data_IF_960029011532
#
_entry.id   IF_960029011532
#
_cell.length_a   1.000
_cell.length_b   1.000
_cell.length_c   1.000
_cell.angle_alpha   90.00
_cell.angle_beta   90.00
_cell.angle_gamma   90.00
#
_symmetry.space_group_name_H-M   'P 1'
#
loop_
_entity.id
_entity.type
_entity.pdbx_description
1 polymer ?
#
# COMPACT_ATOMS: atom_id res chain seq x y z
N UNK A 1 6.30 -21.88 -21.58
CA UNK A 1 5.42 -21.04 -20.92
C UNK A 1 5.34 -19.87 -20.35
N UNK A 2 5.26 -18.78 -20.71
CA UNK A 2 5.89 -17.75 -19.68
C UNK A 2 4.18 -17.40 -18.73
N UNK A 3 4.77 -17.93 -17.47
CA UNK A 3 3.65 -17.57 -16.29
C UNK A 3 3.36 -16.05 -16.03
N UNK A 4 2.15 -15.17 -16.76
CA UNK A 4 2.09 -13.80 -16.24
C UNK A 4 2.21 -13.83 -14.48
N UNK A 5 3.02 -13.06 -14.26
CA UNK A 5 3.26 -13.04 -12.76
C UNK A 5 2.07 -12.28 -12.25
N UNK A 6 1.44 -12.55 -11.59
CA UNK A 6 0.33 -11.87 -10.88
C UNK A 6 0.76 -10.93 -9.80
N UNK A 7 0.16 -9.71 -9.79
CA UNK A 7 0.63 -9.00 -8.87
C UNK A 7 -0.67 -8.29 -8.46
N UNK A 8 -1.02 -8.39 -7.06
CA UNK A 8 -2.28 -7.16 -6.49
C UNK A 8 -1.62 -6.45 -5.91
N UNK A 9 -2.22 -5.35 -6.34
CA UNK A 9 -1.54 -3.89 -5.97
C UNK A 9 -2.91 -2.98 -5.37
N UNK A 10 -2.38 -2.05 -3.77
CA UNK A 10 -3.18 -1.23 -3.98
C UNK A 10 -2.63 1.08 -4.25
N UNK A 11 -3.51 1.22 -5.16
CA UNK A 11 -3.25 2.61 -5.74
C UNK A 11 -3.75 3.52 -4.94
N UNK A 12 -2.48 4.97 -4.72
CA UNK A 12 -2.66 5.81 -4.01
C UNK A 12 -3.64 7.07 -5.12
N UNK A 13 -4.73 7.27 -4.65
CA UNK A 13 -5.82 8.25 -5.13
C UNK A 13 -4.58 9.64 -5.04
N UNK A 14 -4.24 10.14 -6.11
CA UNK A 14 -4.38 11.76 -5.88
C UNK A 14 -5.85 12.59 -5.54
N UNK A 15 -5.26 13.54 -4.70
CA UNK A 15 -6.24 14.23 -3.65
C UNK A 15 -7.19 15.26 -5.17
N UNK A 16 -8.75 14.82 -4.59
CA UNK A 16 -9.58 15.31 -5.42
C UNK A 16 -10.00 16.41 -5.70
N UNK A 17 -8.68 17.27 -6.59
CA UNK A 17 -8.69 18.71 -7.02
C UNK A 17 -8.77 18.26 -8.61
N UNK A 18 -8.25 17.35 -9.47
CA UNK A 18 -8.91 17.83 -10.72
C UNK A 18 -10.23 18.10 -11.46
N UNK A 19 -10.50 18.95 -10.80
CA UNK A 19 -11.69 19.39 -11.37
C UNK A 19 -11.39 19.81 -12.95
N UNK A 20 -12.15 19.82 -14.43
CA UNK A 20 -11.88 20.06 -15.45
C UNK A 20 -11.51 21.98 -15.97
N UNK A 21 -10.60 21.71 -15.92
CA UNK A 21 -10.44 22.77 -16.58
C UNK A 21 -10.57 23.18 -17.64
N UNK A 22 -11.97 23.52 -18.05
CA UNK A 22 -12.57 23.66 -19.34
C UNK A 22 -12.17 25.19 -19.26
N UNK A 23 -11.18 25.68 -20.87
CA UNK A 23 -10.67 27.01 -20.74
C UNK A 23 -11.75 27.76 -21.26
N UNK A 24 -11.79 29.20 -20.79
CA UNK A 24 -12.42 30.20 -21.28
C UNK A 24 -11.17 30.80 -21.80
N UNK A 25 -11.14 30.65 -23.33
CA UNK A 25 -10.68 31.77 -24.14
C UNK A 25 -11.88 32.17 -25.25
N UNK A 26 -12.69 33.66 -25.21
CA UNK A 26 -12.84 34.34 -25.82
C UNK A 26 -13.23 35.57 -25.81
N UNK A 27 -13.02 36.89 -26.00
CA UNK A 27 -13.12 38.14 -25.72
C UNK A 27 -13.72 38.56 -26.61
N UNK A 28 -15.07 39.25 -26.06
CA UNK A 28 -15.58 40.78 -26.66
C UNK A 28 -16.77 41.64 -26.61
N UNK A 29 -16.78 42.26 -25.35
CA UNK A 29 -17.83 43.64 -25.93
C UNK A 29 -19.61 43.51 -25.09
N UNK A 30 -19.60 44.57 -23.87
CA UNK A 30 -20.64 45.67 -24.69
C UNK A 30 -22.11 45.32 -24.55
N UNK A 31 -22.78 44.99 -24.00
CA UNK A 31 -24.46 45.92 -23.56
C UNK A 31 -25.29 46.07 -22.61
N UNK A 32 -25.77 46.80 -22.29
CA UNK A 32 -26.70 47.61 -20.98
C UNK A 32 -28.08 46.13 -21.04
N UNK A 33 -28.63 46.22 -20.41
CA UNK A 33 -30.10 46.32 -20.01
C UNK A 33 -31.20 44.93 -19.74
N UNK A 34 -32.05 45.03 -19.40
CA UNK A 34 -33.73 44.46 -19.96
C UNK A 34 -33.80 43.44 -19.52
N UNK A 35 -34.37 42.81 -18.58
CA UNK A 35 -35.32 42.10 -18.65
C UNK A 35 -36.17 41.13 -19.97
N UNK A 36 -36.23 40.07 -19.39
CA UNK A 36 -37.49 39.08 -19.55
C UNK A 36 -37.57 37.98 -20.41
N UNK A 37 -37.86 36.83 -20.01
CA UNK A 37 -38.84 35.84 -20.02
C UNK A 37 -38.53 34.28 -20.04
N UNK A 38 -38.94 33.75 -19.04
CA UNK A 38 -39.72 31.95 -18.83
C UNK A 38 -40.20 31.72 -20.21
N UNK A 39 -39.28 30.80 -20.44
CA UNK A 39 -40.53 29.61 -21.39
C UNK A 39 -40.30 28.16 -20.56
N UNK A 40 -41.36 27.46 -20.83
CA UNK A 40 -41.81 26.14 -20.21
C UNK A 40 -40.43 25.17 -20.90
N UNK A 41 -40.58 24.10 -19.65
CA UNK A 41 -40.03 22.89 -20.15
C UNK A 41 -40.53 21.93 -19.23
N UNK A 42 -41.01 20.96 -19.37
CA UNK A 42 -42.09 19.82 -19.22
C UNK A 42 -41.33 19.60 -17.31
N UNK A 43 -42.69 19.26 -16.75
CA UNK A 43 -42.28 18.37 -15.29
C UNK A 43 -42.03 16.91 -15.43
N UNK A 44 -41.11 16.88 -14.12
CA UNK A 44 -40.54 15.29 -13.94
C UNK A 44 -39.54 15.17 -12.92
N UNK A 45 -39.44 16.22 -12.00
CA UNK A 45 -39.32 15.75 -10.23
C UNK A 45 -39.27 16.84 -9.76
N UNK A 46 -40.24 16.46 -8.18
CA UNK A 46 -40.63 17.53 -7.42
C UNK A 46 -40.92 16.19 -6.06
N UNK A 47 -40.17 15.99 -5.09
CA UNK A 47 -39.67 16.58 -4.03
C UNK A 47 -38.93 16.64 -3.18
N UNK A 48 -38.06 17.51 -2.38
CA UNK A 48 -38.12 18.50 -1.39
C UNK A 48 -37.51 19.26 -1.24
N UNK A 49 -37.51 20.04 -1.34
CA UNK A 49 -36.71 21.77 -0.74
C UNK A 49 -37.51 21.85 0.80
N UNK A 50 -36.69 22.40 1.34
CA UNK A 50 -37.05 23.38 2.34
C UNK A 50 -36.31 24.28 3.21
N UNK A 51 -36.68 25.17 3.57
CA UNK A 51 -35.71 26.64 3.14
C UNK A 51 -35.34 27.18 4.93
N UNK A 52 -34.41 27.50 4.84
CA UNK A 52 -34.25 28.67 5.73
C UNK A 52 -32.82 29.41 5.71
N UNK A 53 -32.44 30.96 5.84
CA UNK A 53 -31.80 31.65 5.59
C UNK A 53 -30.61 31.40 6.89
N UNK A 54 -29.18 31.82 6.88
CA UNK A 54 -28.50 32.77 7.12
C UNK A 54 -27.97 32.54 8.86
N UNK A 55 -27.00 32.11 9.04
CA UNK A 55 -26.02 32.52 10.13
C UNK A 55 -24.73 32.09 10.11
N UNK A 56 -23.60 32.49 10.24
CA UNK A 56 -22.38 32.38 10.47
C UNK A 56 -22.55 31.57 12.50
N UNK A 57 -22.13 30.11 12.21
CA UNK A 57 -21.69 30.03 13.51
C UNK A 57 -20.92 28.11 13.19
N UNK A 58 -19.84 28.48 13.38
CA UNK A 58 -19.02 27.10 13.49
C UNK A 58 -19.52 26.02 14.16
N UNK A 59 -19.91 24.65 13.31
CA UNK A 59 -20.25 23.48 13.85
C UNK A 59 -19.48 22.80 12.99
N UNK A 60 -18.41 22.18 13.13
CA UNK A 60 -17.67 20.39 12.74
C UNK A 60 -18.16 19.48 13.23
N UNK A 61 -19.19 19.42 12.82
CA UNK A 61 -19.37 17.71 12.54
C UNK A 61 -18.75 17.08 12.13
N UNK A 62 -18.06 15.81 13.54
CA UNK A 62 -16.95 15.21 12.87
C UNK A 62 -17.54 14.00 12.28
N UNK A 63 -17.10 13.70 11.17
CA UNK A 63 -17.52 12.02 10.67
C UNK A 63 -17.11 10.98 11.80
N UNK A 64 -17.98 10.19 11.83
CA UNK A 64 -17.20 8.95 12.59
C UNK A 64 -16.08 8.14 12.71
N UNK A 65 -15.58 7.46 13.40
CA UNK A 65 -14.34 6.88 13.27
C UNK A 65 -14.17 6.48 11.46
N UNK A 66 -13.20 6.46 10.85
CA UNK A 66 -13.06 5.51 9.89
C UNK A 66 -12.59 4.42 10.51
N UNK A 67 -13.33 3.41 10.77
CA UNK A 67 -12.90 1.89 11.19
C UNK A 67 -12.58 1.41 10.07
N UNK A 68 -11.06 1.61 9.86
CA UNK A 68 -10.19 0.81 9.37
C UNK A 68 -9.80 -0.21 10.56
N UNK A 69 -10.21 -1.72 9.54
CA UNK A 69 -10.28 -3.29 11.01
C UNK A 69 -9.79 -4.06 10.28
N UNK A 70 -8.95 -5.24 10.71
CA UNK A 70 -8.99 -6.34 9.85
C UNK A 70 -10.22 -6.66 9.56
N UNK A 71 -10.01 -6.15 8.42
CA UNK A 71 -11.47 -6.79 7.76
C UNK A 71 -11.43 -8.12 7.68
N UNK A 72 -12.10 -8.98 8.57
CA UNK A 72 -12.41 -10.57 8.20
C UNK A 72 -13.40 -10.27 7.15
N UNK A 73 -14.75 -9.49 7.02
CA UNK A 73 -15.58 -9.51 6.20
C UNK A 73 -15.39 -9.61 4.90
N UNK A 74 -13.81 -9.07 4.20
CA UNK A 74 -13.86 -9.18 3.05
C UNK A 74 -13.14 -10.84 2.78
N UNK A 75 -14.43 -11.39 1.84
CA UNK A 75 -13.91 -12.87 1.82
C UNK A 75 -12.57 -13.33 1.23
N UNK A 76 -12.12 -12.71 0.10
CA UNK A 76 -10.88 -12.70 -0.12
C UNK A 76 -9.43 -12.54 0.79
N UNK A 77 -9.64 -11.49 1.54
CA UNK A 77 -8.85 -11.95 2.57
C UNK A 77 -8.91 -12.16 3.85
N UNK A 78 -10.43 -12.59 4.46
CA UNK A 78 -10.33 -13.73 5.06
C UNK A 78 -10.08 -15.18 4.47
N UNK A 79 -10.07 -15.29 3.75
CA UNK A 79 -9.75 -16.42 2.95
C UNK A 79 -8.26 -16.65 2.83
N UNK A 80 -7.34 -15.65 2.49
CA UNK A 80 -6.31 -15.57 2.62
C UNK A 80 -5.47 -15.66 3.76
N UNK A 81 -6.08 -14.80 5.03
CA UNK A 81 -5.67 -14.98 6.21
C UNK A 81 -6.10 -16.47 7.09
N UNK A 82 -6.83 -17.10 6.78
CA UNK A 82 -7.38 -18.23 6.97
C UNK A 82 -6.56 -19.46 6.38
N UNK A 83 -6.23 -19.27 5.19
CA UNK A 83 -5.23 -20.14 4.64
C UNK A 83 -3.70 -20.12 5.24
N UNK A 84 -3.50 -18.94 5.29
CA UNK A 84 -2.16 -18.75 6.00
C UNK A 84 -1.86 -17.51 7.05
N UNK A 85 -2.10 -17.29 8.37
CA UNK A 85 -2.08 -16.26 9.31
C UNK A 85 -0.78 -14.95 8.74
N UNK A 86 0.26 -15.84 8.01
CA UNK A 86 1.40 -14.70 7.56
C UNK A 86 0.98 -13.61 6.56
N UNK A 87 -0.46 -14.01 6.02
CA UNK A 87 -1.14 -12.76 4.47
C UNK A 87 -1.69 -11.29 5.56
N UNK A 88 -1.82 -11.82 7.07
CA UNK A 88 -2.51 -11.05 7.28
C UNK A 88 -1.77 -10.55 8.84
N UNK A 89 -0.65 -10.55 8.41
CA UNK A 89 0.46 -9.92 9.26
C UNK A 89 0.83 -8.68 9.23
N UNK A 90 1.42 -7.99 10.19
CA UNK A 90 2.18 -7.17 9.93
C UNK A 90 3.67 -6.73 9.98
N UNK A 91 4.20 -6.00 9.89
CA UNK A 91 5.74 -6.28 9.89
C UNK A 91 6.28 -5.73 11.21
N UNK A 92 6.17 -6.70 12.01
CA UNK A 92 7.00 -6.68 13.53
C UNK A 92 8.41 -6.86 13.83
N UNK A 93 8.81 -7.30 13.19
CA UNK A 93 10.50 -7.78 13.15
C UNK A 93 11.01 -6.18 12.30
N UNK A 94 12.56 -6.17 13.17
CA UNK A 94 13.23 -4.91 12.65
C UNK A 94 13.36 -4.56 10.67
N UNK A 95 12.72 -3.57 9.99
CA UNK A 95 12.05 -3.72 9.24
C UNK A 95 13.35 -2.98 8.19
N UNK A 96 13.48 -4.10 7.35
CA UNK A 96 15.10 -3.54 6.36
C UNK A 96 14.35 -2.85 4.83
N UNK A 97 14.45 -1.53 4.21
CA UNK A 97 14.35 -1.36 3.30
C UNK A 97 15.58 -1.39 2.11
N UNK A 98 14.91 -1.82 0.97
CA UNK A 98 16.10 -1.49 0.28
C UNK A 98 15.32 -1.12 -1.09
N UNK A 99 16.90 -0.14 -1.84
CA UNK A 99 16.19 0.68 -2.93
C UNK A 99 16.62 0.45 -4.02
N UNK A 100 15.67 0.76 -5.10
CA UNK A 100 16.33 0.46 -6.12
C UNK A 100 16.38 1.41 -7.21
N UNK A 101 17.23 2.40 -7.55
CA UNK A 101 16.97 3.81 -8.38
C UNK A 101 17.43 3.39 -9.55
N UNK A 102 16.27 3.59 -10.39
CA UNK A 102 15.69 3.13 -11.62
C UNK A 102 15.96 4.18 -12.71
N UNK A 103 16.61 4.64 -13.18
CA UNK A 103 17.02 6.21 -13.75
C UNK A 103 18.34 6.73 -13.19
N UNK A 104 18.85 7.99 -13.53
CA UNK A 104 19.37 8.95 -13.23
C UNK A 104 19.18 9.97 -12.19
N UNK A 105 19.54 9.37 -10.80
CA UNK A 105 19.62 10.02 -9.47
C UNK A 105 21.27 10.29 -9.32
N UNK A 106 21.52 11.55 -8.87
CA UNK A 106 22.29 12.62 -8.33
C UNK A 106 22.19 11.91 -6.89
N UNK A 107 23.64 11.52 -6.30
CA UNK A 107 24.08 11.66 -5.32
C UNK A 107 23.46 11.78 -4.11
N UNK A 108 23.41 13.33 -4.32
CA UNK A 108 22.54 14.33 -3.67
C UNK A 108 20.86 14.39 -3.37
N UNK A 109 20.07 13.73 -4.79
CA UNK A 109 19.56 13.41 -4.90
C UNK A 109 19.01 11.87 -3.84
N UNK A 110 19.73 10.51 -4.52
CA UNK A 110 19.97 9.75 -3.37
C UNK A 110 19.82 9.73 -1.56
N UNK A 111 20.74 10.92 -1.57
CA UNK A 111 21.12 11.24 0.22
C UNK A 111 20.10 12.21 0.95
N UNK A 112 18.62 12.48 0.26
CA UNK A 112 17.51 12.48 0.88
C UNK A 112 16.55 11.58 1.17
N UNK A 113 16.57 10.83 -0.04
CA UNK A 113 15.93 9.53 0.50
C UNK A 113 16.60 8.56 1.66
N UNK A 114 18.02 8.60 1.83
CA UNK A 114 18.53 8.07 2.56
C UNK A 114 18.54 8.48 3.85
N UNK A 115 19.19 10.18 3.97
CA UNK A 115 18.63 10.85 5.06
C UNK A 115 17.00 10.85 6.05
N UNK A 116 15.89 10.42 4.62
CA UNK A 116 14.69 10.07 5.78
C UNK A 116 14.63 9.03 6.17
N UNK A 117 15.00 7.82 5.13
CA UNK A 117 14.71 6.13 5.76
C UNK A 117 16.03 6.08 7.59
N UNK A 118 17.25 7.09 7.04
CA UNK A 118 17.80 6.98 8.65
C UNK A 118 16.83 7.67 9.92
N UNK A 119 16.05 8.71 9.52
CA UNK A 119 15.14 9.02 9.99
C UNK A 119 14.32 8.87 10.93
N UNK A 120 13.62 7.20 10.20
CA UNK A 120 12.49 6.93 10.80
C UNK A 120 13.17 5.95 11.78
N UNK A 121 14.45 5.90 12.01
CA UNK A 121 14.99 5.00 12.79
C UNK A 121 14.51 5.40 14.34
N UNK A 122 13.52 4.32 15.26
CA UNK A 122 13.48 5.04 17.03
C UNK A 122 14.69 5.27 17.71
N UNK A 123 16.10 4.61 17.22
CA UNK A 123 17.00 4.60 17.72
C UNK A 123 17.23 6.23 17.94
N UNK A 124 16.82 6.94 17.07
CA UNK A 124 16.91 8.29 16.81
C UNK A 124 16.69 9.38 18.25
N UNK A 125 17.65 10.03 18.71
CA UNK A 125 17.31 10.54 20.22
C UNK A 125 16.31 11.88 20.28
N UNK A 126 15.93 12.46 19.23
CA UNK A 126 15.03 13.63 18.73
C UNK A 126 13.93 13.29 19.56
N UNK A 127 13.61 14.13 20.39
CA UNK A 127 12.07 14.23 21.17
C UNK A 127 11.64 15.37 20.94
N UNK A 128 11.48 15.68 19.57
CA UNK A 128 10.73 16.69 19.12
C UNK A 128 9.45 16.43 18.71
N UNK A 129 8.54 16.91 18.77
CA UNK A 129 6.68 16.70 18.61
C UNK A 129 6.65 16.55 16.75
N UNK A 130 7.66 17.19 16.18
CA UNK A 130 7.74 16.96 14.51
C UNK A 130 9.03 16.24 14.12
N UNK A 131 9.49 15.10 15.05
CA UNK A 131 10.44 14.45 14.65
C UNK A 131 10.09 13.70 14.43
N UNK A 132 10.89 12.88 12.66
CA UNK A 132 10.45 11.68 12.42
C UNK A 132 10.10 10.34 12.91
N UNK A 133 10.73 9.83 14.01
CA UNK A 133 10.02 8.41 14.45
C UNK A 133 8.49 8.86 15.33
N UNK A 134 8.38 10.20 16.18
CA UNK A 134 7.07 10.62 16.48
C UNK A 134 5.71 10.50 15.27
N UNK A 135 6.01 10.64 14.60
CA UNK A 135 4.68 10.92 13.35
C UNK A 135 5.18 8.89 12.86
N UNK A 136 6.31 7.98 12.71
CA UNK A 136 6.24 7.02 12.38
C UNK A 136 5.71 6.17 13.74
N UNK A 137 5.45 6.75 15.06
CA UNK A 137 4.67 5.83 15.93
C UNK A 137 3.23 5.86 15.94
N UNK A 138 2.58 6.45 14.99
CA UNK A 138 1.26 6.14 14.26
C UNK A 138 1.02 4.84 14.03
N UNK A 139 1.94 4.54 12.84
CA UNK A 139 2.32 2.98 12.38
C UNK A 139 2.15 1.84 13.24
N UNK A 140 3.08 2.36 14.44
CA UNK A 140 3.27 1.39 15.18
C UNK A 140 2.35 0.84 16.34
N UNK A 141 0.93 1.97 16.31
CA UNK A 141 -0.41 1.36 16.58
C UNK A 141 -1.45 0.05 16.11
N UNK A 142 -0.59 0.01 14.86
CA UNK A 142 -1.34 -1.06 14.27
C UNK A 142 -0.53 -2.62 14.45
N UNK A 143 -1.03 -3.78 14.42
CA UNK A 143 -0.99 -4.85 14.97
C UNK A 143 -1.75 -6.00 14.30
N UNK A 144 -0.43 -7.39 14.60
CA UNK A 144 -1.50 -8.70 14.04
C UNK A 144 -2.27 -9.00 15.17
N UNK A 145 -3.74 -10.38 14.16
CA UNK A 145 -4.23 -10.79 15.43
C UNK A 145 -3.27 -12.18 16.45
N UNK A 146 -1.85 -11.72 16.40
CA UNK A 146 -1.45 -11.94 17.69
C UNK A 146 -0.38 -11.05 18.83
N UNK A 147 -1.56 -9.74 18.26
CA UNK A 147 -0.91 -8.25 18.97
C UNK A 147 0.58 -8.13 19.02
N UNK A 148 1.45 -8.54 17.98
CA UNK A 148 2.61 -8.15 17.45
C UNK A 148 2.43 -6.93 17.00
N UNK A 149 2.75 -5.48 17.28
CA UNK A 149 2.53 -4.37 16.85
C UNK A 149 4.00 -4.01 15.56
N UNK A 150 4.32 -3.25 14.75
CA UNK A 150 4.58 -2.40 13.85
C UNK A 150 6.12 -2.94 14.36
N UNK A 151 7.34 -3.02 13.84
CA UNK A 151 8.25 -2.25 14.04
C UNK A 151 8.58 -0.80 14.50
N UNK A 152 9.20 -0.28 15.29
CA UNK A 152 10.17 1.50 15.35
C UNK A 152 11.22 1.08 14.61
N UNK A 153 11.88 0.13 14.42
CA UNK A 153 13.08 -0.07 13.61
C UNK A 153 13.21 -0.15 12.03
N UNK A 154 13.38 0.79 11.40
CA UNK A 154 13.29 0.73 10.13
C UNK A 154 15.19 1.50 10.29
N UNK A 155 15.54 0.42 8.49
CA UNK A 155 16.39 0.76 8.34
C UNK A 155 16.97 0.54 6.85
N UNK A 156 17.82 1.34 6.25
CA UNK A 156 18.12 1.02 4.50
C UNK A 156 19.36 -0.27 4.95
N UNK A 157 19.36 -1.34 4.22
CA UNK A 157 20.02 -2.05 4.47
C UNK A 157 20.83 -2.38 3.07
N UNK A 158 20.08 -2.11 1.83
CA UNK A 158 20.81 -2.27 0.46
C UNK A 158 20.53 -1.06 -0.85
N UNK A 159 21.34 -0.92 -1.32
CA UNK A 159 20.65 -0.22 -2.52
C UNK A 159 21.37 -0.37 -3.72
N UNK A 160 20.77 -0.54 -5.50
CA UNK A 160 21.05 -0.76 -6.30
C UNK A 160 21.01 0.66 -7.48
N UNK A 161 21.99 0.72 -8.63
CA UNK A 161 21.45 1.25 -9.39
C UNK A 161 20.56 0.83 -10.94
N UNK A 162 20.09 1.30 -11.49
CA UNK A 162 20.02 1.21 -12.91
C UNK A 162 19.75 2.41 -13.81
N UNK A 163 20.91 2.97 -14.07
CA UNK A 163 20.57 3.98 -14.83
C UNK A 163 20.49 4.08 -16.65
N UNK A 164 20.35 2.54 -16.79
CA UNK A 164 20.30 2.47 -18.32
C UNK A 164 18.93 2.20 -18.63
N UNK A 165 18.13 1.89 -17.56
CA UNK A 165 16.47 1.87 -17.78
C UNK A 165 16.82 0.56 -18.29
N UNK A 166 17.12 -0.56 -17.54
CA UNK A 166 16.90 -2.07 -18.44
C UNK A 166 15.41 -2.82 -18.60
N UNK A 167 14.54 -2.00 -18.42
CA UNK A 167 13.19 -2.26 -18.63
C UNK A 167 12.32 -1.10 -19.95
N UNK A 168 13.46 -0.27 -20.35
CA UNK A 168 13.04 1.28 -21.03
C UNK A 168 12.31 2.49 -20.08
N UNK A 169 12.07 3.17 -20.60
CA UNK A 169 11.28 4.27 -19.76
C UNK A 169 9.89 4.10 -19.45
N UNK A 170 9.24 3.46 -20.05
CA UNK A 170 8.15 2.99 -20.09
C UNK A 170 8.19 1.68 -18.87
N UNK A 171 7.43 2.08 -17.33
CA UNK A 171 7.61 0.82 -16.68
C UNK A 171 6.79 0.17 -15.84
N UNK A 172 6.48 -1.23 -16.07
CA UNK A 172 4.80 -1.77 -16.47
C UNK A 172 5.10 -2.30 -14.74
N UNK A 173 3.86 -2.58 -14.27
CA UNK A 173 3.78 -3.18 -13.15
C UNK A 173 4.54 -4.63 -12.80
N UNK A 174 4.32 -5.02 -13.87
CA UNK A 174 5.24 -6.32 -13.94
C UNK A 174 7.20 -5.94 -14.44
N UNK A 175 7.16 -4.88 -14.81
CA UNK A 175 8.43 -4.37 -14.76
C UNK A 175 9.23 -4.47 -13.34
N UNK A 176 8.46 -4.01 -12.63
CA UNK A 176 8.73 -3.53 -10.96
C UNK A 176 8.98 -4.57 -10.33
N UNK A 177 8.44 -5.98 -10.10
CA UNK A 177 8.39 -6.96 -9.73
C UNK A 177 9.88 -7.59 -10.74
N UNK A 178 9.34 -7.84 -12.04
CA UNK A 178 10.61 -8.58 -12.82
C UNK A 178 12.14 -7.49 -11.93
N UNK A 179 12.23 -6.42 -11.85
CA UNK A 179 13.69 -5.83 -11.47
C UNK A 179 13.87 -6.20 -9.98
N UNK A 180 13.09 -6.12 -9.58
CA UNK A 180 13.25 -6.76 -8.00
C UNK A 180 13.78 -7.98 -7.62
N UNK A 181 12.61 -8.75 -8.68
CA UNK A 181 12.89 -10.50 -8.50
C UNK A 181 14.36 -10.83 -8.88
N UNK A 182 14.92 -10.31 -10.39
CA UNK A 182 15.96 -10.33 -10.69
C UNK A 182 17.20 -9.79 -9.94
N UNK A 183 16.80 -8.68 -9.45
CA UNK A 183 17.92 -8.19 -8.19
C UNK A 183 18.29 -8.88 -7.08
N UNK A 184 17.46 -9.38 -6.82
CA UNK A 184 17.55 -10.80 -5.26
C UNK A 184 17.87 -12.14 -5.93
N UNK A 185 17.59 -12.58 -6.81
CA UNK A 185 17.99 -13.93 -7.77
C UNK A 185 19.36 -13.80 -8.27
N UNK A 186 19.76 -12.71 -8.95
CA UNK A 186 21.37 -11.97 -9.40
C UNK A 186 22.11 -12.04 -7.83
N UNK A 187 22.07 -11.91 -6.76
CA UNK A 187 22.36 -11.84 -5.68
C UNK A 187 22.93 -9.95 -5.47
N UNK A 188 22.14 -9.27 -6.32
CA UNK A 188 22.47 -7.67 -6.31
C UNK A 188 21.51 -6.79 -4.88
N UNK A 189 20.72 -7.48 -5.34
CA UNK A 189 20.33 -7.55 -3.31
C UNK A 189 19.66 -8.57 -2.56
N UNK A 190 19.77 -8.56 -1.59
CA UNK A 190 19.44 -9.96 -0.87
C UNK A 190 17.66 -10.15 -0.81
N UNK A 191 17.42 -11.34 0.11
CA UNK A 191 16.30 -12.06 0.54
C UNK A 191 15.86 -11.43 1.74
N UNK A 192 15.30 -10.80 2.20
CA UNK A 192 14.51 -10.30 3.68
C UNK A 192 13.71 -10.66 3.52
N UNK A 193 12.84 -11.29 4.95
CA UNK A 193 11.39 -11.67 4.59
C UNK A 193 10.61 -10.24 6.01
N UNK A 194 11.89 -9.13 6.25
CA UNK A 194 11.17 -8.32 6.63
C UNK A 194 11.42 -7.13 5.51
N UNK A 195 11.95 -7.59 4.57
CA UNK A 195 12.28 -5.94 3.64
C UNK A 195 11.28 -5.43 2.69
N UNK A 196 11.18 -4.96 2.79
CA UNK A 196 10.69 -3.70 1.44
C UNK A 196 11.26 -2.91 0.51
N UNK A 197 11.11 -3.35 -1.12
CA UNK A 197 11.93 -3.20 -1.43
C UNK A 197 11.03 -2.45 -2.73
N UNK A 198 12.18 -0.89 -2.99
CA UNK A 198 11.23 0.06 -3.68
C UNK A 198 11.89 0.40 -4.54
N UNK A 199 11.49 0.34 -5.64
CA UNK A 199 12.01 0.55 -7.10
C UNK A 199 11.66 2.67 -6.96
N UNK A 200 12.59 3.32 -7.30
CA UNK A 200 12.48 4.76 -7.56
C UNK A 200 12.77 5.41 -8.70
N UNK A 201 11.40 5.66 -9.37
CA UNK A 201 11.72 6.15 -10.74
C UNK A 201 12.04 7.83 -10.84
N UNK A 202 13.03 7.84 -11.82
CA UNK A 202 13.36 9.36 -12.29
C UNK A 202 12.22 10.07 -12.86
N UNK A 203 12.22 11.14 -13.36
CA UNK A 203 11.33 12.12 -13.93
C UNK A 203 10.98 11.90 -15.19
N UNK A 204 11.94 10.75 -16.09
CA UNK A 204 11.58 10.41 -17.39
C UNK A 204 10.47 8.91 -17.07
N UNK A 205 10.49 8.32 -16.08
CA UNK A 205 10.12 6.59 -15.58
C UNK A 205 8.60 6.90 -15.72
N UNK A 206 8.10 6.59 -16.74
CA UNK A 206 6.08 6.91 -17.04
C UNK A 206 5.88 5.39 -16.64
N UNK A 207 5.27 5.01 -15.51
CA UNK A 207 5.38 3.92 -14.54
C UNK A 207 3.38 3.59 -14.88
N UNK A 208 3.40 2.19 -15.71
CA UNK A 208 1.87 2.63 -16.04
C UNK A 208 1.53 0.83 -15.86
N UNK A 209 0.36 0.80 -14.96
CA UNK A 209 -0.45 -0.35 -15.06
C UNK A 209 -0.59 -1.07 -16.11
N UNK A 210 -0.02 -2.56 -16.38
CA UNK A 210 -0.27 -3.37 -17.44
C UNK A 210 -1.41 -5.04 -17.02
N UNK A 211 -2.15 -4.77 -16.05
CA UNK A 211 -3.01 -5.46 -15.36
C UNK A 211 -4.61 -4.86 -16.04
N UNK A 212 -4.48 -4.23 -16.34
CA UNK A 212 -6.16 -3.43 -17.02
C UNK A 212 -5.97 -2.94 -18.37
N UNK A 213 -7.20 -3.29 -19.19
CA UNK A 213 -7.20 -2.97 -20.41
C UNK A 213 -7.63 -1.29 -20.56
N UNK A 214 -7.72 -0.54 -20.12
CA UNK A 214 -7.17 0.85 -19.89
C UNK A 214 -5.83 1.36 -19.17
N UNK A 215 -4.74 1.62 -19.84
CA UNK A 215 -3.71 1.88 -19.10
C UNK A 215 -4.10 3.20 -18.53
N UNK A 216 -3.84 2.65 -17.06
CA UNK A 216 -3.70 3.80 -15.84
C UNK A 216 -2.11 3.41 -15.38
N UNK A 217 -2.12 4.28 -14.34
CA UNK A 217 -0.58 4.80 -13.97
C UNK A 217 -0.06 5.76 -13.15
N UNK A 218 1.15 5.91 -12.79
CA UNK A 218 1.85 6.81 -12.34
C UNK A 218 1.25 8.68 -12.98
N UNK A 219 0.78 9.50 -11.99
CA UNK A 219 0.24 10.84 -12.04
C UNK A 219 -1.01 10.52 -13.04
N UNK A 220 -1.61 9.32 -13.19
CA UNK A 220 -3.09 9.73 -13.50
C UNK A 220 -3.96 8.82 -12.88
N UNK A 221 -3.34 7.90 -11.74
CA UNK A 221 -4.75 7.43 -10.54
C UNK A 221 -3.53 7.58 -9.51
N UNK A 222 -2.50 7.43 -9.59
CA UNK A 222 -1.59 7.45 -8.20
C UNK A 222 -0.14 7.94 -8.45
N UNK A 223 0.44 8.01 -7.28
CA UNK A 223 2.64 8.87 -7.14
C UNK A 223 2.75 8.05 -6.63
N UNK A 224 2.69 6.38 -5.97
CA UNK A 224 2.89 5.38 -5.77
C UNK A 224 2.15 4.25 -5.72
N UNK A 225 2.28 2.96 -5.80
CA UNK A 225 1.54 1.47 -4.99
C UNK A 225 2.61 1.16 -4.52
N UNK A 226 2.44 0.28 -3.08
CA UNK A 226 2.94 -1.04 -2.87
C UNK A 226 2.11 -2.81 -3.33
N UNK A 227 2.59 -3.60 -2.96
CA UNK A 227 2.33 -5.23 -3.63
C UNK A 227 3.42 -5.77 -3.38
N UNK A 228 3.17 -7.31 -3.92
CA UNK A 228 4.23 -8.45 -3.45
C UNK A 228 4.04 -9.22 -4.24
N UNK A 229 5.02 -10.00 -4.83
CA UNK A 229 5.63 -10.93 -5.48
C UNK A 229 4.60 -12.35 -5.08
N UNK A 230 4.10 -13.42 -6.44
CA UNK A 230 3.66 -14.20 -6.00
C UNK A 230 4.09 -15.07 -6.27
N UNK A 231 5.42 -15.53 -6.19
CA UNK A 231 6.66 -16.42 -6.84
C UNK A 231 7.06 -16.90 -5.37
N UNK A 232 8.42 -17.72 -5.45
CA UNK A 232 8.71 -18.49 -4.49
C UNK A 232 9.93 -17.82 -3.21
N UNK A 233 9.78 -15.78 -3.70
CA UNK A 233 10.24 -14.80 -2.87
C UNK A 233 9.38 -14.44 -1.72
N UNK A 234 7.84 -14.10 -2.80
CA UNK A 234 6.88 -13.47 -1.75
C UNK A 234 7.77 -12.16 -0.81
N UNK A 235 7.82 -11.05 -2.17
CA UNK A 235 8.37 -9.70 -1.33
C UNK A 235 7.41 -8.59 -1.58
N UNK A 236 7.79 -8.13 0.08
CA UNK A 236 7.15 -6.52 -0.19
C UNK A 236 7.97 -5.42 -1.34
N UNK A 237 7.03 -5.07 -2.25
CA UNK A 237 7.67 -4.10 -3.39
C UNK A 237 6.72 -3.10 -3.39
N UNK A 238 7.54 -1.96 -3.84
CA UNK A 238 6.67 -0.60 -3.95
C UNK A 238 7.42 0.27 -4.96
N UNK A 239 6.61 1.00 -5.58
CA UNK A 239 7.27 1.36 -6.91
C UNK A 239 6.79 3.52 -6.18
N UNK A 240 7.80 4.33 -6.51
CA UNK A 240 7.54 5.66 -6.41
C UNK A 240 8.32 6.44 -7.52
N UNK A 241 7.11 7.64 -7.93
CA UNK A 241 7.46 7.84 -9.14
C UNK A 241 7.86 9.40 -8.94
N UNK A 242 9.67 9.99 -9.49
CA UNK A 242 9.77 11.27 -9.55
C UNK A 242 8.50 12.54 -10.56
N UNK A 243 7.74 13.08 -9.63
CA UNK A 243 6.35 13.94 -10.10
C UNK A 243 6.66 15.22 -10.95
N UNK A 244 8.06 15.53 -10.89
CA UNK A 244 8.46 16.94 -11.14
C UNK A 244 8.09 17.36 -12.38
N UNK A 245 8.24 16.37 -13.39
CA UNK A 245 7.98 17.04 -15.14
C UNK A 245 6.59 16.14 -15.49
N UNK A 246 5.53 15.56 -14.64
CA UNK A 246 4.49 14.71 -14.86
C UNK A 246 3.21 15.67 -14.56
N UNK A 247 3.56 15.36 -13.49
CA UNK A 247 1.98 15.87 -12.60
C UNK A 247 2.83 16.36 -11.23
N UNK A 248 3.45 17.29 -11.56
CA UNK A 248 4.06 18.53 -9.71
C UNK A 248 2.83 18.92 -9.30
N UNK A 249 1.64 19.01 -9.76
CA UNK A 249 0.37 19.91 -8.64
C UNK A 249 -0.17 18.42 -8.36
N UNK A 250 -0.32 16.85 -8.57
CA UNK A 250 -1.03 15.90 -8.26
C UNK A 250 -0.02 15.24 -7.12
N UNK A 251 1.21 14.89 -7.17
CA UNK A 251 1.79 14.29 -6.38
C UNK A 251 3.02 14.67 -6.08
N UNK A 252 3.15 16.04 -6.01
CA UNK A 252 4.29 16.73 -4.95
C UNK A 252 3.48 17.66 -4.02
N UNK A 253 3.61 17.94 -2.68
CA UNK A 253 3.15 18.47 -1.66
C UNK A 253 2.74 20.17 -2.42
N UNK A 254 1.69 20.24 -2.30
CA UNK A 254 1.38 21.66 -2.82
C UNK A 254 2.20 22.77 -2.00
N UNK A 255 2.92 22.73 -0.97
CA UNK A 255 3.73 23.59 -0.10
C UNK A 255 4.76 23.84 -1.30
N UNK A 256 5.83 22.51 -1.59
CA UNK A 256 6.41 22.65 -2.87
C UNK A 256 6.55 23.06 -4.05
N UNK A 257 5.17 23.25 -4.68
CA UNK A 257 4.93 22.98 -5.85
C UNK A 257 4.25 24.85 -6.21
N UNK A 258 4.09 25.58 -5.31
CA UNK A 258 4.15 27.02 -5.47
C UNK A 258 4.99 27.66 -5.76
N UNK A 259 4.51 29.26 -6.72
CA UNK A 259 5.45 30.09 -6.83
C UNK A 259 6.41 30.60 -5.60
N UNK A 260 7.41 30.57 -5.65
CA UNK A 260 8.05 31.22 -4.27
C UNK A 260 8.64 30.00 -3.40
N UNK A 261 7.74 29.22 -3.68
CA UNK A 261 7.78 27.62 -2.80
C UNK A 261 10.21 27.74 -2.70
N UNK A 262 10.23 27.37 -1.52
CA UNK A 262 11.54 26.63 -0.93
C UNK A 262 11.41 25.27 -0.46
N UNK A 263 11.87 24.30 -1.51
CA UNK A 263 11.73 22.49 -1.05
C UNK A 263 12.99 22.59 -0.04
N UNK A 264 12.44 21.73 1.40
CA UNK A 264 13.53 21.92 2.60
C UNK A 264 14.82 21.08 2.18
N UNK A 265 14.73 20.07 1.18
CA UNK A 265 15.93 19.53 0.23
C UNK A 265 16.33 20.17 -0.51
N UNK A 266 15.89 21.30 -1.04
CA UNK A 266 16.02 22.02 -2.50
C UNK A 266 16.21 21.08 -4.04
N UNK A 267 15.45 19.98 -3.46
CA UNK A 267 14.49 19.08 -4.88
C UNK A 267 13.47 18.79 -4.92
N UNK A 268 12.27 19.71 -5.12
CA UNK A 268 10.90 19.80 -5.11
C UNK A 268 10.55 18.28 -5.64
N UNK A 269 11.49 17.27 -6.38
CA UNK A 269 10.76 16.13 -7.43
C UNK A 269 11.35 15.14 -5.64
N UNK A 270 12.08 15.11 -5.66
CA UNK A 270 12.58 14.39 -4.34
C UNK A 270 11.86 14.74 -2.87
N UNK A 271 11.62 15.64 -2.80
CA UNK A 271 10.65 15.76 -1.46
C UNK A 271 9.43 15.25 -1.53
N UNK A 272 8.71 15.53 -2.92
CA UNK A 272 7.23 14.76 -2.86
C UNK A 272 7.75 13.40 -3.24
N UNK A 273 8.84 12.67 -3.59
CA UNK A 273 8.89 11.32 -3.17
C UNK A 273 9.21 10.85 -1.59
N UNK A 274 9.27 11.56 -1.19
CA UNK A 274 9.78 11.15 0.42
C UNK A 274 8.18 11.26 0.97
N UNK A 275 7.64 12.29 0.31
CA UNK A 275 6.10 12.26 1.36
C UNK A 275 5.63 10.73 0.67
N UNK A 276 5.70 10.18 -0.43
CA UNK A 276 5.17 8.93 -1.28
C UNK A 276 6.17 8.01 -0.63
N UNK A 277 6.96 8.20 -0.38
CA UNK A 277 7.97 6.36 0.17
C UNK A 277 7.33 6.44 1.39
N UNK A 278 7.59 7.51 2.35
CA UNK A 278 6.88 7.60 3.55
C UNK A 278 5.20 6.61 3.74
N UNK A 279 4.17 7.48 2.95
CA UNK A 279 3.05 6.74 2.68
C UNK A 279 2.66 5.54 2.48
N UNK A 280 3.61 5.01 1.13
CA UNK A 280 4.11 3.24 0.92
C UNK A 280 4.66 2.93 1.70
N UNK A 281 5.50 2.91 2.76
CA UNK A 281 6.07 2.50 3.63
C UNK A 281 4.94 2.15 4.75
N UNK A 282 4.32 3.04 4.99
CA UNK A 282 3.08 3.05 5.96
C UNK A 282 2.25 1.93 6.07
N UNK A 283 1.76 1.78 4.49
CA UNK A 283 0.94 0.92 4.18
C UNK A 283 1.66 -0.58 4.49
N UNK A 284 2.89 -0.95 3.37
CA UNK A 284 3.63 -1.71 3.51
C UNK A 284 3.89 -2.52 4.95
N UNK A 285 3.91 -1.72 5.83
CA UNK A 285 4.27 -2.30 7.04
C UNK A 285 2.86 -2.78 7.51
N UNK A 286 1.93 -2.17 7.44
CA UNK A 286 0.30 -2.88 8.09
C UNK A 286 -0.13 -3.92 7.48
N UNK A 287 0.21 -3.97 6.14
CA UNK A 287 -0.44 -4.67 5.16
C UNK A 287 0.79 -4.95 4.21
N UNK A 288 1.73 -6.09 4.47
CA UNK A 288 2.74 -6.19 3.68
C UNK A 288 1.58 -7.29 2.39
N UNK A 289 1.06 -7.93 2.79
CA UNK A 289 0.20 -8.43 1.41
C UNK A 289 -1.03 -8.71 1.49
N UNK A 290 -1.29 -7.22 1.08
CA UNK A 290 -3.15 -6.47 0.88
C UNK A 290 -3.58 -7.09 1.56
N UNK A 291 -3.59 -7.64 2.86
CA UNK A 291 -5.36 -8.50 3.22
C UNK A 291 -5.40 -7.91 4.73
N UNK A 292 -4.78 -7.03 5.71
CA UNK A 292 -5.21 -6.27 6.55
C UNK A 292 -5.36 -4.88 6.50
N UNK A 293 -5.95 -4.35 7.43
CA UNK A 293 -5.46 -3.00 7.69
C UNK A 293 -6.44 -1.23 6.81
N UNK A 294 -7.22 -2.03 5.86
CA UNK A 294 -7.99 -1.10 5.01
C UNK A 294 -9.52 -0.83 5.57
N UNK A 295 -10.13 0.19 5.21
CA UNK A 295 -11.59 0.24 4.79
C UNK A 295 -12.51 -0.13 4.27
N UNK A 296 -13.90 -0.17 4.41
CA UNK A 296 -14.85 -1.01 3.80
C UNK A 296 -15.06 -0.22 2.70
N UNK A 297 -13.88 0.44 1.78
CA UNK A 297 -13.85 1.58 0.60
C UNK A 297 -12.14 0.91 -0.23
N UNK A 298 -11.41 0.38 0.46
CA UNK A 298 -10.17 -0.35 0.26
C UNK A 298 -9.23 0.47 0.54
N UNK A 299 -9.37 1.04 1.06
CA UNK A 299 -8.61 2.45 1.38
C UNK A 299 -7.74 2.35 2.50
N UNK A 300 -6.35 2.04 2.55
CA UNK A 300 -4.92 1.56 3.56
C UNK A 300 -5.18 3.08 4.19
N UNK A 301 -4.26 2.99 5.53
CA UNK A 301 -4.19 3.94 6.57
C UNK A 301 -3.23 5.02 6.24
N UNK A 302 -2.12 5.17 5.13
CA UNK A 302 -2.20 6.35 4.60
C UNK A 302 -2.87 6.74 3.42
N UNK A 303 -3.75 5.99 2.96
CA UNK A 303 -4.69 6.41 1.53
C UNK A 303 -5.83 7.02 2.26
N UNK A 304 -6.24 7.00 3.24
CA UNK A 304 -7.66 7.92 4.35
C UNK A 304 -6.86 9.24 4.61
N UNK A 305 -5.63 9.11 4.44
CA UNK A 305 -5.05 10.74 4.68
C UNK A 305 -4.14 11.10 3.40
N UNK A 306 -4.63 10.48 2.40
CA UNK A 306 -3.89 11.18 1.35
C UNK A 306 -4.02 12.54 1.18
N UNK A 307 -2.88 13.42 0.73
CA UNK A 307 -2.64 14.47 0.76
C UNK A 307 -2.91 15.72 1.76
N UNK A 308 -3.90 15.55 3.24
CA UNK A 308 -3.72 15.83 4.34
C UNK A 308 -2.28 16.07 4.80
N UNK A 309 -1.65 17.24 5.27
CA UNK A 309 -0.21 17.64 5.60
C UNK A 309 -0.35 17.80 6.93
N UNK A 310 -1.54 18.13 7.53
CA UNK A 310 -1.31 18.63 9.24
C UNK A 310 -0.78 19.98 9.29
N UNK A 311 -0.21 20.31 10.21
CA UNK A 311 0.27 21.40 10.56
C UNK A 311 1.77 21.92 9.93
N UNK A 312 1.93 22.64 8.59
CA UNK A 312 3.07 22.74 7.89
C UNK A 312 3.86 23.97 8.41
N UNK A 313 5.35 23.85 8.76
CA UNK A 313 5.84 24.94 9.32
C UNK A 313 6.81 25.44 8.24
N UNK A 314 7.11 26.99 8.23
CA UNK A 314 8.48 27.48 8.08
C UNK A 314 9.62 27.84 8.01
N UNK A 315 10.57 27.17 7.44
CA UNK A 315 11.85 27.54 8.21
C UNK A 315 11.93 29.04 8.38
N UNK A 316 12.32 29.81 9.61
CA UNK A 316 12.70 31.41 9.73
C UNK A 316 13.79 31.71 8.74
N UNK A 317 14.74 30.75 8.75
CA UNK A 317 16.11 31.14 8.14
C UNK A 317 16.25 31.27 6.69
N UNK A 318 16.17 29.61 6.37
CA UNK A 318 16.02 29.07 4.71
C UNK A 318 14.75 29.76 4.09
N UNK A 319 13.42 29.84 4.38
CA UNK A 319 12.42 29.86 4.33
C UNK A 319 11.34 28.81 3.67
N UNK A 320 12.00 27.60 4.19
CA UNK A 320 11.64 26.36 3.40
C UNK A 320 10.28 25.55 4.23
N UNK A 321 9.45 25.02 3.83
CA UNK A 321 8.19 24.45 4.07
C UNK A 321 8.89 23.05 4.61
N UNK A 322 7.80 22.78 6.11
CA UNK A 322 8.86 21.20 6.24
C UNK A 322 7.22 21.32 7.41
N UNK A 323 6.85 20.12 7.21
CA UNK A 323 5.59 19.54 8.77
C UNK A 323 6.74 18.23 9.70
N UNK A 324 7.86 18.01 9.24
CA UNK A 324 8.99 16.49 9.59
C UNK A 324 9.95 17.51 9.95
N UNK A 325 11.27 16.91 10.84
CA UNK A 325 12.55 17.33 11.11
C UNK A 325 13.09 15.83 11.58
N UNK A 326 13.80 15.68 10.52
CA UNK A 326 14.77 14.46 10.74
C UNK A 326 16.00 14.56 11.27
N UNK A 327 17.47 13.51 10.70
CA UNK A 327 18.33 13.87 11.66
C UNK A 327 19.24 14.67 11.04
N UNK A 328 20.09 14.93 11.40
CA UNK A 328 21.24 16.04 11.33
C UNK A 328 20.00 17.36 10.60
N UNK A 329 19.03 17.67 11.59
CA UNK A 329 18.68 18.37 11.39
C UNK A 329 17.81 19.14 9.71
N UNK A 330 17.56 17.37 9.17
CA UNK A 330 17.02 17.23 7.83
C UNK A 330 15.55 18.10 7.89
N UNK A 331 14.68 18.43 7.05
CA UNK A 331 13.61 18.44 6.87
C UNK A 331 12.64 18.07 5.58
N UNK A 332 11.12 17.70 5.86
CA UNK A 332 10.43 16.96 4.93
C UNK A 332 9.39 17.50 5.30
N UNK A 333 8.90 17.09 4.28
CA UNK A 333 7.08 17.49 4.28
C UNK A 333 6.20 15.84 3.96
N UNK A 334 5.78 15.63 4.92
CA UNK A 334 4.77 14.03 4.40
C UNK A 334 3.37 13.78 4.81
N UNK A 335 2.53 12.90 4.19
CA UNK A 335 1.45 13.09 4.50
C UNK A 335 0.86 12.83 5.88
N UNK A 336 -0.16 13.11 6.53
CA UNK A 336 -0.49 12.66 7.68
C UNK A 336 -0.88 11.23 7.51
N UNK A 337 -0.74 10.26 8.66
CA UNK A 337 -1.53 8.63 8.80
C UNK A 337 -2.63 8.79 9.35
N UNK A 338 -3.09 7.68 9.43
CA UNK A 338 -4.46 7.61 10.27
C UNK A 338 -4.07 7.07 11.51
N UNK A 339 -4.80 7.55 12.62
CA UNK A 339 -4.14 6.89 13.57
C UNK A 339 -5.69 6.05 14.18
N UNK A 340 -5.53 4.52 14.30
CA UNK A 340 -6.54 4.13 14.52
C UNK A 340 -7.23 3.49 15.94
N UNK A 341 -6.90 4.31 17.36
CA UNK A 341 -7.06 4.52 18.21
C UNK A 341 -8.30 5.88 18.03
N UNK A 342 -8.12 6.75 17.46
CA UNK A 342 -8.53 8.27 17.20
C UNK A 342 -9.81 8.05 16.08
N UNK A 343 -9.33 7.71 14.83
CA UNK A 343 -10.10 7.76 13.66
C UNK A 343 -9.52 8.65 12.99
N UNK A 344 -8.46 9.50 13.49
CA UNK A 344 -8.29 11.07 12.65
C UNK A 344 -6.82 10.51 12.10
N UNK A 345 -6.88 11.15 11.09
CA UNK A 345 -5.09 11.82 10.14
C UNK A 345 -4.72 12.85 11.67
N UNK A 346 -3.35 11.93 11.55
CA UNK A 346 -2.43 13.04 12.51
C UNK A 346 -0.85 12.88 12.29
N UNK A 347 -0.36 14.21 12.96
CA UNK A 347 1.00 13.61 12.76
C UNK A 347 2.15 13.57 13.83
N UNK A 348 1.15 12.93 14.83
CA UNK A 348 1.31 12.19 15.48
C UNK A 348 0.40 11.16 16.19
N UNK A 349 1.10 10.24 16.71
CA UNK A 349 -0.16 9.50 17.61
C UNK A 349 -0.87 10.12 19.00
N UNK A 350 -1.64 10.06 19.11
CA UNK A 350 -2.74 10.18 20.73
C UNK A 350 -2.01 9.79 21.69
N UNK A 351 -1.31 9.80 22.47
CA UNK A 351 -1.30 9.35 23.90
C UNK A 351 -0.02 9.49 24.78
N UNK A 352 -0.04 8.87 26.10
CA UNK A 352 1.31 10.07 26.77
C UNK A 352 2.77 9.84 27.10
N UNK A 353 3.35 10.53 26.28
CA UNK A 353 4.92 10.31 26.11
C UNK A 353 5.14 8.79 25.99
N UNK A 354 5.81 8.74 24.30
CA UNK A 354 7.26 7.99 24.86
C UNK A 354 7.33 6.71 25.37
N UNK A 355 6.66 5.29 25.01
CA UNK A 355 7.64 4.09 25.59
C UNK A 355 7.95 3.84 24.66
N UNK A 356 9.17 3.69 24.37
CA UNK A 356 10.44 3.67 26.13
C UNK A 356 10.53 2.33 26.52
N UNK A 357 10.92 1.31 25.70
CA UNK A 357 10.96 0.03 26.20
C UNK A 357 9.78 -0.99 26.19
N UNK A 358 10.00 -1.85 25.55
CA UNK A 358 8.36 -2.65 26.17
C UNK A 358 8.20 -3.63 27.66
N UNK A 359 7.34 -2.73 28.26
CA UNK A 359 6.99 -3.20 29.54
C UNK A 359 5.91 -4.76 29.51
N UNK A 360 6.15 -5.69 29.11
CA UNK A 360 5.43 -6.71 29.10
C UNK A 360 3.93 -6.25 29.55
N UNK A 361 2.89 -7.28 28.82
CA UNK A 361 1.80 -6.67 28.96
C UNK A 361 0.89 -7.14 30.63
N UNK A 362 0.12 -5.84 31.13
CA UNK A 362 -0.36 -5.89 32.20
C UNK A 362 -0.29 -7.28 32.69
N UNK A 363 0.45 -7.51 33.63
CA UNK A 363 -0.23 -8.87 34.88
C UNK A 363 -1.54 -8.34 35.18
N UNK A 364 -2.34 -8.20 35.11
CA UNK A 364 -4.24 -8.54 35.69
C UNK A 364 -4.06 -9.87 35.96
N UNK A 365 -4.24 -10.20 36.92
CA UNK A 365 -4.46 -11.63 37.08
C UNK A 365 -6.20 -11.78 37.21
N UNK A 366 -6.40 -12.45 35.73
CA UNK A 366 -7.53 -13.30 35.98
C UNK A 366 -8.02 -13.38 37.02
N UNK A 367 -9.37 -12.94 37.97
CA UNK A 367 -9.76 -13.73 39.00
C UNK A 367 -10.46 -15.12 38.53
N UNK A 368 -9.44 -16.09 39.13
CA UNK A 368 -9.94 -17.59 39.27
C UNK A 368 -11.56 -18.10 39.41
N UNK A 369 -12.12 -18.44 38.62
CA UNK A 369 -13.61 -18.92 39.38
C UNK A 369 -13.49 -19.75 40.16
N UNK A 370 -13.27 -19.38 41.28
CA UNK A 370 -13.75 -20.75 42.60
C UNK A 370 -14.71 -21.52 42.01
N UNK A 371 -14.52 -22.98 42.08
CA UNK A 371 -14.70 -24.01 41.39
C UNK A 371 -15.75 -23.98 43.22
N UNK A 372 -16.67 -25.16 42.49
CA UNK A 372 -17.85 -25.04 43.97
C UNK A 372 -17.29 -26.43 44.53
N UNK A 373 -17.64 -27.02 45.59
CA UNK A 373 -16.92 -27.79 45.97
C UNK A 373 -17.31 -29.25 45.30
N UNK A 374 -16.95 -30.09 44.68
CA UNK A 374 -17.03 -31.41 44.56
C UNK A 374 -17.51 -32.74 45.42
N UNK A 375 -19.04 -32.37 45.31
CA UNK A 375 -19.65 -33.56 46.17
C UNK A 375 -18.85 -34.96 45.50
N UNK A 376 -18.72 -36.21 46.25
CA UNK A 376 -17.79 -37.06 46.42
C UNK A 376 -18.75 -37.76 45.37
N UNK A 377 -18.00 -38.86 44.20
CA UNK A 377 -19.29 -39.74 43.07
C UNK A 377 -19.73 -40.66 44.02
N UNK A 378 -20.90 -41.78 43.69
CA UNK A 378 -20.76 -43.11 44.49
C UNK A 378 -20.38 -43.63 44.23
N UNK A 379 -19.68 -45.03 44.92
CA UNK A 379 -18.92 -46.23 44.77
C UNK A 379 -19.75 -47.34 43.88
N UNK A 380 -19.51 -47.27 42.42
CA UNK A 380 -19.53 -48.70 41.71
C UNK A 380 -18.87 -49.60 41.73
N UNK A 381 -19.15 -50.70 41.21
CA UNK A 381 -19.35 -52.25 41.38
C UNK A 381 -19.30 -52.06 40.45
N UNK A 382 -17.28 -53.41 40.19
CA UNK A 382 -17.19 -53.68 38.98
C UNK A 382 -17.80 -54.70 38.31
N UNK A 383 -18.26 -54.38 37.31
CA UNK A 383 -19.32 -55.28 35.93
C UNK A 383 -18.31 -56.34 35.31
N UNK A 384 -17.81 -57.49 34.97
CA UNK A 384 -17.21 -58.04 34.54
C UNK A 384 -16.98 -58.44 32.62
N UNK A 385 -16.01 -58.88 32.12
CA UNK A 385 -15.47 -57.98 31.02
C UNK A 385 -15.76 -59.04 29.76
N UNK A 386 -16.83 -57.67 29.17
CA UNK A 386 -17.72 -58.16 27.56
C UNK A 386 -16.37 -58.47 26.46
N UNK A 387 -16.76 -59.85 25.98
CA UNK A 387 -15.65 -60.29 24.91
C UNK A 387 -15.90 -59.59 23.75
N UNK A 388 -14.63 -58.74 23.10
CA UNK A 388 -14.69 -58.24 21.93
C UNK A 388 -14.63 -59.53 20.97
N UNK A 389 -15.81 -59.57 19.75
CA UNK A 389 -14.93 -60.48 18.76
C UNK A 389 -14.23 -59.66 17.92
N UNK A 390 -12.91 -60.92 17.14
CA UNK A 390 -12.11 -59.45 16.37
C UNK A 390 -13.04 -59.55 15.03
N UNK A 391 -12.73 -58.03 13.85
CA UNK A 391 -12.79 -58.62 12.74
C UNK A 391 -12.51 -59.07 11.89
N UNK A 392 -12.81 -59.89 10.75
CA UNK A 392 -11.95 -60.35 9.83
C UNK A 392 -11.35 -60.08 8.64
N UNK A 393 -10.11 -60.45 8.79
CA UNK A 393 -9.28 -60.24 7.95
C UNK A 393 -9.48 -60.45 6.32
N UNK A 394 -9.48 -59.04 6.12
CA UNK A 394 -9.64 -59.30 4.65
C UNK A 394 -8.25 -60.00 3.65
N UNK A 395 -8.01 -60.47 2.90
CA UNK A 395 -7.26 -61.38 1.92
C UNK A 395 -7.19 -60.45 0.71
N UNK A 396 -5.43 -59.91 0.33
CA UNK A 396 -5.66 -58.48 -0.33
C UNK A 396 -5.67 -59.49 -2.01
N UNK A 397 -6.25 -58.88 -2.97
CA UNK A 397 -6.27 -59.40 -4.20
C UNK A 397 -5.30 -59.39 -4.98
N UNK A 398 -4.92 -60.24 -6.11
CA UNK A 398 -3.19 -60.20 -6.76
C UNK A 398 -3.87 -59.31 -7.48
N UNK A 399 -2.54 -58.35 -7.61
CA UNK A 399 -2.38 -56.98 -8.75
C UNK A 399 -2.61 -57.49 -10.47
N UNK A 400 -3.20 -56.92 -10.78
CA UNK A 400 -3.25 -57.18 -12.39
C UNK A 400 -2.39 -56.46 -13.27
N UNK A 401 -1.85 -57.52 -13.75
CA UNK A 401 -0.59 -57.16 -14.73
C UNK A 401 -1.06 -56.22 -15.88
N UNK A 402 0.44 -54.97 -15.89
CA UNK A 402 0.02 -53.78 -16.93
C UNK A 402 0.55 -54.44 -17.85
N UNK A 403 0.31 -54.98 -18.78
CA UNK A 403 1.14 -55.12 -20.46
C UNK A 403 1.76 -53.16 -20.78
N UNK A 404 2.72 -53.13 -20.84
CA UNK A 404 3.15 -51.80 -21.65
C UNK A 404 3.06 -51.95 -23.10
N UNK A 405 2.49 -50.43 -23.25
CA UNK A 405 1.69 -49.62 -24.34
C UNK A 405 2.88 -49.17 -24.91
N UNK A 406 3.01 -49.66 -26.45
CA UNK A 406 4.17 -49.31 -27.49
C UNK A 406 4.34 -48.15 -27.53
N UNK A 407 5.87 -47.53 -27.93
CA UNK A 407 6.14 -46.19 -28.03
C UNK A 407 5.87 -45.32 -29.04
N UNK A 408 4.87 -44.14 -28.76
CA UNK A 408 4.50 -42.96 -29.75
C UNK A 408 5.75 -42.68 -30.61
N UNK A 409 5.81 -42.81 -31.68
CA UNK A 409 7.01 -42.67 -32.71
C UNK A 409 6.23 -40.66 -33.04
N UNK A 410 7.42 -39.86 -32.47
CA UNK A 410 6.74 -38.17 -32.85
C UNK A 410 7.17 -38.23 -34.18
N UNK A 411 6.57 -37.82 -35.24
CA UNK A 411 7.30 -37.61 -36.69
C UNK A 411 7.34 -35.84 -36.50
N UNK A 412 8.07 -35.48 -37.68
CA UNK A 412 8.73 -34.35 -37.79
C UNK A 412 7.56 -33.02 -37.64
N UNK A 413 8.12 -32.21 -36.81
CA UNK A 413 7.29 -30.85 -37.33
C UNK A 413 6.63 -30.30 -38.63
N UNK A 414 5.52 -29.98 -38.94
CA UNK A 414 5.15 -29.72 -39.39
C UNK A 414 5.02 -28.21 -39.39
N UNK A 415 6.05 -27.53 -40.05
CA UNK A 415 6.33 -26.18 -40.69
C UNK A 415 4.52 -25.25 -41.33
N UNK A 416 4.05 -24.83 -40.41
CA UNK A 416 2.95 -24.08 -41.09
C UNK A 416 3.20 -22.82 -41.71
N UNK A 417 2.92 -22.98 -42.95
CA UNK A 417 3.10 -21.80 -43.88
C UNK A 417 1.96 -20.56 -43.31
N UNK A 418 2.52 -19.34 -43.41
CA UNK A 418 1.77 -18.54 -43.49
C UNK A 418 0.28 -18.39 -44.00
N UNK A 419 0.23 -18.58 -45.29
CA UNK A 419 -1.11 -18.95 -45.96
C UNK A 419 -2.22 -20.15 -44.93
N UNK A 420 -1.90 -20.83 -44.45
CA UNK A 420 -2.49 -21.62 -43.13
C UNK A 420 -3.17 -20.71 -42.09
N UNK A 421 -2.32 -19.27 -41.66
CA UNK A 421 -2.64 -18.63 -40.61
C UNK A 421 -3.80 -17.61 -40.99
N UNK A 422 -4.12 -17.19 -42.41
CA UNK A 422 -4.97 -16.33 -43.23
C UNK A 422 -6.18 -17.02 -43.33
N UNK A 423 -5.96 -18.24 -44.06
CA UNK A 423 -7.24 -18.78 -43.73
C UNK A 423 -8.21 -18.89 -42.59
N UNK A 424 -7.41 -19.32 -41.46
CA UNK A 424 -8.18 -19.64 -39.91
C UNK A 424 -8.88 -18.01 -39.62
N UNK A 425 -7.79 -16.42 -40.00
CA UNK A 425 -8.92 -15.32 -39.62
C UNK A 425 -9.21 -15.47 -40.54
N UNK A 426 -9.82 -15.40 -42.03
CA UNK A 426 -10.72 -15.20 -42.34
C UNK A 426 -12.36 -16.07 -42.00
N UNK A 427 -12.10 -17.16 -41.36
CA UNK A 427 -13.02 -17.65 -40.60
C UNK A 427 -13.44 -17.42 -39.81
N UNK A 428 -12.75 -16.79 -38.76
CA UNK A 428 -13.01 -16.38 -37.21
C UNK A 428 -13.96 -14.89 -37.77
N UNK A 429 -13.72 -13.84 -38.71
CA UNK A 429 -14.03 -12.57 -39.19
C UNK A 429 -14.80 -13.19 -40.53
N UNK A 430 -16.41 -13.15 -40.45
CA UNK A 430 -16.52 -13.15 -41.93
C UNK A 430 -16.39 -11.87 -42.48
N UNK A 431 -15.62 -12.00 -43.85
CA UNK A 431 -15.51 -10.82 -45.06
C UNK A 431 -15.45 -11.43 -46.20
#
# INVERSE_FOLDING_TARGET
MRQKSRISYTPIRGSSLMRRGLSESEVASSSKDGTMRRRNLPSGVRALIDTSNGAHASSASNPAPKNIDHHWDDPDAAYMCSSNAKYCGVMYQPIAVYLLWYGQFTEAQKQIMRTFIESLDSSNKDTSVTAVPNWWNINRLYYDAQGNYISGSVTLKGEMDDPAYSKGTTLYNSGVADLISSAVNDGNLPYDANGVYFVLGDPKVAQEDDSSYTPTGFCTSYCGWHAYTHDNLELVISFVGNAVTRCPEGCIPPYLNQPGAVPPNGDAGMDGMVSVLAHELAEATSSPFLATWFDAQGEENADICAGDYGDVAQDATTGAYFNLEGVRGSKFIVQANLDPVTGRCVMQAAGPEAVGTPSQPPTTPVPTPSLPPVSEPPVTVPTPPVTVPTPPVTVPEPPTVVTPEPPVTEGPPQTTTWESFVSFINSLFGF
#
